data_IF_433968257559
#
_entry.id   IF_433968257559
#
_cell.length_a   1.000
_cell.length_b   1.000
_cell.length_c   1.000
_cell.angle_alpha   90.00
_cell.angle_beta   90.00
_cell.angle_gamma   90.00
#
_symmetry.space_group_name_H-M   'P 1'
#
loop_
_entity.id
_entity.type
_entity.pdbx_description
1 polymer ?
#
# COMPACT_ATOMS: atom_id res chain seq x y z
N UNK A 1 -4.84 -14.79 -1.48
CA UNK A 1 -4.58 -15.54 -2.64
C UNK A 1 -5.17 -17.24 -2.64
N UNK A 2 -5.08 -18.51 -1.72
CA UNK A 2 -5.62 -19.57 -1.89
C UNK A 2 -6.81 -19.70 -2.44
N UNK A 3 -7.79 -18.63 -1.98
CA UNK A 3 -9.24 -19.20 -2.37
C UNK A 3 -9.22 -18.86 -4.09
N UNK A 4 -8.25 -17.69 -4.38
CA UNK A 4 -8.49 -17.50 -5.97
C UNK A 4 -7.55 -18.86 -6.84
N UNK A 5 -6.42 -19.50 -6.19
CA UNK A 5 -5.90 -20.58 -6.38
C UNK A 5 -6.92 -21.64 -6.50
N UNK A 6 -8.01 -21.83 -5.73
CA UNK A 6 -8.49 -23.03 -5.45
C UNK A 6 -9.50 -22.92 -6.28
N UNK A 7 -10.38 -21.40 -6.83
CA UNK A 7 -11.59 -21.52 -7.61
C UNK A 7 -10.84 -21.64 -8.79
N UNK A 8 -9.29 -21.26 -9.33
CA UNK A 8 -8.39 -21.82 -10.72
C UNK A 8 -8.58 -23.54 -10.72
N UNK A 9 -7.90 -24.28 -9.92
CA UNK A 9 -7.94 -25.85 -9.68
C UNK A 9 -9.14 -25.87 -9.96
N UNK A 10 -10.35 -25.42 -9.36
CA UNK A 10 -11.82 -25.79 -9.64
C UNK A 10 -12.10 -25.59 -10.84
N UNK A 11 -11.19 -24.68 -12.19
CA UNK A 11 -11.87 -24.68 -13.31
C UNK A 11 -13.03 -23.49 -13.60
N UNK A 12 -13.61 -22.93 -12.44
CA UNK A 12 -14.27 -21.77 -12.00
C UNK A 12 -13.77 -20.39 -12.85
N UNK A 13 -12.76 -20.08 -12.63
CA UNK A 13 -12.19 -18.87 -12.68
C UNK A 13 -10.55 -19.42 -13.97
N UNK A 14 -10.67 -18.88 -15.24
CA UNK A 14 -9.69 -19.05 -15.94
C UNK A 14 -8.44 -18.35 -15.51
N UNK A 15 -7.08 -18.72 -15.69
CA UNK A 15 -5.43 -18.54 -15.31
C UNK A 15 -5.47 -17.00 -15.84
N UNK A 16 -6.10 -16.61 -17.08
CA UNK A 16 -5.54 -15.61 -17.72
C UNK A 16 -6.42 -14.33 -16.62
N UNK A 17 -7.78 -14.93 -16.80
CA UNK A 17 -9.02 -14.06 -15.59
C UNK A 17 -8.30 -13.88 -13.61
N UNK A 18 -8.31 -15.14 -13.54
CA UNK A 18 -6.96 -14.84 -12.16
C UNK A 18 -5.74 -13.90 -12.03
N UNK A 19 -5.06 -14.34 -12.90
CA UNK A 19 -3.69 -13.61 -13.10
C UNK A 19 -3.91 -11.92 -13.43
N UNK A 20 -5.07 -11.51 -13.86
CA UNK A 20 -5.80 -10.27 -14.25
C UNK A 20 -5.71 -9.86 -12.95
N UNK A 21 -7.06 -10.43 -11.96
CA UNK A 21 -7.16 -10.32 -10.60
C UNK A 21 -6.12 -10.44 -9.70
N UNK A 22 -5.22 -11.09 -9.76
CA UNK A 22 -3.90 -10.63 -8.86
C UNK A 22 -3.19 -9.15 -9.19
N UNK A 23 -3.16 -8.90 -10.78
CA UNK A 23 -2.49 -7.76 -11.36
C UNK A 23 -3.49 -6.33 -10.86
N UNK A 24 -4.81 -6.39 -10.49
CA UNK A 24 -5.40 -5.54 -10.36
C UNK A 24 -5.20 -4.93 -8.61
N UNK A 25 -5.76 -6.13 -7.62
CA UNK A 25 -6.01 -5.40 -6.32
C UNK A 25 -4.58 -5.36 -5.68
N UNK A 26 -4.37 -4.70 -4.50
CA UNK A 26 -5.09 -3.37 -4.32
C UNK A 26 -4.48 -2.43 -4.41
N UNK A 27 -4.72 -1.09 -5.41
CA UNK A 27 -4.62 0.19 -4.73
C UNK A 27 -5.76 0.39 -3.79
N UNK A 28 -5.34 0.46 -2.83
CA UNK A 28 -6.25 1.46 -1.97
C UNK A 28 -6.83 2.53 -1.95
N UNK A 29 -8.18 2.92 -1.77
CA UNK A 29 -8.33 4.39 -1.73
C UNK A 29 -8.86 4.74 0.08
N UNK A 30 -7.63 5.45 0.12
CA UNK A 30 -8.17 6.08 1.43
C UNK A 30 -9.24 7.41 1.48
N UNK A 31 -9.99 7.60 -0.09
CA UNK A 31 -10.55 8.96 -0.18
C UNK A 31 -9.52 10.31 -0.25
N UNK A 32 -8.22 10.95 0.39
CA UNK A 32 -7.45 11.56 0.24
C UNK A 32 -6.11 11.18 -0.60
N UNK A 33 -5.80 9.60 -0.78
CA UNK A 33 -5.15 9.15 -1.15
C UNK A 33 -5.23 7.54 -1.97
N UNK A 34 -4.48 7.08 -3.21
CA UNK A 34 -4.56 5.87 -3.76
C UNK A 34 -3.25 5.27 -3.35
N UNK A 35 -3.40 3.98 -2.36
CA UNK A 35 -1.96 3.67 -2.33
C UNK A 35 -1.88 2.06 -3.24
N UNK A 36 -0.74 1.89 -3.76
CA UNK A 36 -0.63 0.99 -4.20
C UNK A 36 0.35 -0.03 -3.91
N UNK A 37 -0.53 -0.97 -3.16
CA UNK A 37 0.07 -2.11 -2.20
C UNK A 37 0.98 -3.07 -2.79
N UNK A 38 0.83 -2.74 -4.38
CA UNK A 38 1.18 -4.42 -5.12
C UNK A 38 2.69 -3.62 -6.07
N UNK A 39 2.90 -2.33 -5.80
CA UNK A 39 3.77 -1.76 -6.57
C UNK A 39 5.25 -2.50 -6.43
N UNK A 40 5.33 -2.55 -4.83
CA UNK A 40 6.66 -3.81 -4.78
C UNK A 40 6.77 -4.94 -5.26
N UNK A 41 5.55 -5.55 -5.39
CA UNK A 41 5.35 -7.25 -6.24
C UNK A 41 5.90 -6.95 -7.68
N UNK A 42 5.22 -5.74 -8.20
CA UNK A 42 5.34 -5.67 -9.67
C UNK A 42 6.88 -4.74 -10.22
N UNK A 43 7.16 -3.97 -9.34
CA UNK A 43 8.69 -2.96 -9.63
C UNK A 43 9.57 -3.42 -8.40
N UNK A 44 9.80 -4.35 -7.45
CA UNK A 44 10.54 -4.72 -6.82
C UNK A 44 10.84 -4.09 -5.52
N UNK A 45 10.80 -1.88 -5.67
CA UNK A 45 10.30 -1.16 -4.98
C UNK A 45 9.10 -0.71 -4.17
N UNK A 46 9.11 -0.79 -2.98
CA UNK A 46 7.98 -0.26 -2.02
C UNK A 46 7.21 0.96 -2.53
N UNK A 47 6.01 1.44 -2.39
CA UNK A 47 5.73 2.80 -2.83
C UNK A 47 6.25 4.25 -2.11
N UNK A 48 6.78 5.25 -2.48
CA UNK A 48 6.96 6.24 -1.87
C UNK A 48 6.35 7.11 -1.59
N UNK A 49 5.64 7.84 -0.25
CA UNK A 49 4.93 8.43 0.19
C UNK A 49 5.12 10.21 -0.27
N UNK A 50 4.63 11.19 -1.22
CA UNK A 50 4.74 12.48 -1.46
C UNK A 50 3.67 13.20 -0.02
N UNK A 51 4.69 13.55 0.74
CA UNK A 51 3.83 14.13 2.06
C UNK A 51 3.42 15.84 2.24
N UNK A 52 3.49 16.32 0.99
CA UNK A 52 3.91 17.54 1.10
C UNK A 52 1.93 18.13 0.54
N UNK A 53 1.45 18.44 1.59
CA UNK A 53 0.10 19.94 1.78
C UNK A 53 -0.82 17.92 2.77
N UNK A 54 -0.18 17.20 3.23
CA UNK A 54 -0.75 16.07 3.91
C UNK A 54 -0.73 16.38 5.19
N UNK A 55 -1.91 16.32 6.04
CA UNK A 55 -1.93 16.37 7.64
C UNK A 55 -1.50 14.71 7.96
N UNK A 56 -0.81 15.24 9.26
CA UNK A 56 -0.18 14.13 10.24
C UNK A 56 -1.08 12.77 10.06
N UNK A 57 -2.31 12.91 10.06
CA UNK A 57 -3.43 12.02 10.26
C UNK A 57 -3.80 11.25 8.93
N UNK A 58 -3.57 11.77 8.02
CA UNK A 58 -3.57 11.43 6.39
C UNK A 58 -1.72 10.43 6.31
N UNK A 59 -1.19 11.01 6.71
CA UNK A 59 0.26 10.09 6.75
C UNK A 59 0.25 9.21 7.67
N UNK A 60 -0.51 8.97 9.17
CA UNK A 60 -0.54 8.04 9.69
C UNK A 60 -1.07 7.01 9.24
N UNK A 61 -2.17 7.45 8.13
CA UNK A 61 -3.49 6.13 7.68
C UNK A 61 -2.55 5.86 6.62
N UNK A 62 -1.88 6.52 5.73
CA UNK A 62 -1.09 5.42 5.04
C UNK A 62 -0.21 4.79 4.62
N UNK A 63 0.84 5.26 6.05
CA UNK A 63 1.67 4.04 6.43
C UNK A 63 0.98 3.11 7.34
N UNK A 64 0.10 3.61 7.86
CA UNK A 64 -1.51 2.11 8.95
C UNK A 64 -1.64 0.97 7.70
N UNK A 65 -2.12 1.24 6.63
CA UNK A 65 -2.49 0.64 5.19
C UNK A 65 -1.55 0.08 4.69
N UNK A 66 0.42 0.68 4.44
CA UNK A 66 1.18 -0.18 4.34
C UNK A 66 1.24 -1.15 5.12
N UNK A 67 1.99 -0.71 6.46
CA UNK A 67 1.94 -1.88 7.01
C UNK A 67 1.31 -2.92 7.46
N UNK A 68 -0.13 -3.07 7.45
CA UNK A 68 -0.87 -3.87 7.38
C UNK A 68 -1.05 -4.53 5.98
N UNK A 69 -0.77 -4.36 4.90
CA UNK A 69 0.21 -5.29 3.68
C UNK A 69 1.22 -5.78 3.69
N UNK A 70 2.31 -5.70 4.96
CA UNK A 70 3.26 -6.17 5.37
C UNK A 70 4.72 -5.12 4.46
N UNK A 71 4.36 -4.19 3.76
CA UNK A 71 5.50 -3.61 3.95
C UNK A 71 6.26 -2.59 4.61
N UNK A 72 7.43 -3.01 5.21
CA UNK A 72 8.10 -2.65 6.71
C UNK A 72 8.87 -1.45 5.86
N UNK A 73 9.67 -1.34 5.06
CA UNK A 73 10.42 -0.35 4.47
C UNK A 73 9.55 0.68 3.83
N UNK A 74 9.30 2.09 4.34
CA UNK A 74 8.27 3.34 3.92
C UNK A 74 9.16 4.50 4.04
N UNK A 75 9.52 4.70 2.44
CA UNK A 75 10.00 6.37 2.43
C UNK A 75 8.92 7.24 2.30
N UNK A 76 8.81 8.91 3.43
CA UNK A 76 7.99 9.76 3.05
C UNK A 76 9.18 10.44 2.62
N UNK A 77 8.61 11.39 1.86
CA UNK A 77 9.67 12.79 1.33
C UNK A 77 8.56 14.34 0.90
N UNK A 78 9.14 15.15 1.47
CA UNK A 78 8.78 16.13 1.23
C UNK A 78 7.74 16.45 2.69
N UNK A 79 7.81 15.96 3.77
CA UNK A 79 6.94 16.18 4.64
C UNK A 79 7.40 18.01 5.29
N UNK A 80 6.09 18.62 6.30
CA UNK A 80 6.23 19.75 6.36
C UNK A 80 7.09 19.57 7.59
N UNK A 81 7.89 20.21 8.25
CA UNK A 81 8.34 19.73 9.77
C UNK A 81 7.50 19.26 11.03
N UNK A 82 6.77 20.02 11.04
CA UNK A 82 5.47 19.90 12.36
C UNK A 82 4.77 18.62 12.24
N UNK A 83 4.77 17.69 10.28
CA UNK A 83 4.13 17.04 9.88
C UNK A 83 4.87 15.48 10.59
N UNK A 84 6.65 15.98 9.91
CA UNK A 84 7.79 15.05 9.97
C UNK A 84 7.92 14.63 12.06
N UNK A 85 7.64 15.78 12.85
CA UNK A 85 8.34 15.91 14.46
C UNK A 85 6.92 14.40 14.73
N UNK A 86 5.66 15.00 14.66
CA UNK A 86 4.55 14.10 15.03
C UNK A 86 4.12 12.83 14.50
N UNK A 87 5.15 12.65 13.39
CA UNK A 87 4.98 11.48 12.81
C UNK A 87 6.24 10.56 13.41
N UNK A 88 7.58 10.88 13.71
CA UNK A 88 8.28 10.66 14.17
C UNK A 88 8.16 10.03 15.67
N UNK A 89 7.41 11.33 16.83
CA UNK A 89 6.82 10.79 17.94
C UNK A 89 6.00 9.31 17.66
N UNK A 90 5.01 9.25 16.74
CA UNK A 90 3.67 8.34 16.94
C UNK A 90 4.80 6.60 16.21
N UNK A 91 5.97 6.92 15.48
CA UNK A 91 6.22 5.88 14.70
C UNK A 91 7.87 5.50 15.47
N UNK A 92 8.08 5.91 16.26
CA UNK A 92 9.99 5.32 17.23
C UNK A 92 10.46 4.60 16.37
N UNK A 93 11.50 4.61 15.71
CA UNK A 93 12.27 3.66 15.13
C UNK A 93 13.33 4.06 15.36
#
# INVERSE_FOLDING_TARGET
>A
IRALLEQVKNGQVDVDAALLKLKIKPIEDLGFAHVDLHRQIRQGVPEVIYGAGKTTEQIIAIISSMLSYGQEQILLTRLAPNVAAEVQEQHQT
#
